data_IF_610652349698
#
_entry.id   IF_610652349698
#
_cell.length_a   1.000
_cell.length_b   1.000
_cell.length_c   1.000
_cell.angle_alpha   90.00
_cell.angle_beta   90.00
_cell.angle_gamma   90.00
#
_symmetry.space_group_name_H-M   'P 1'
#
loop_
_entity.id
_entity.type
_entity.pdbx_description
1 polymer ?
#
# COMPACT_ATOMS: atom_id res chain seq x y z
N UNK A 1 -25.80 38.24 -9.54
CA UNK A 1 -25.40 36.58 -9.00
C UNK A 1 -24.42 36.27 -9.95
N UNK A 2 -23.35 36.17 -9.37
CA UNK A 2 -22.18 36.06 -9.80
C UNK A 2 -21.98 34.90 -10.27
N UNK A 3 -21.91 33.81 -11.52
CA UNK A 3 -21.25 32.69 -11.94
C UNK A 3 -20.13 31.90 -11.19
N UNK A 4 -19.99 31.78 -10.44
CA UNK A 4 -18.59 30.86 -10.07
C UNK A 4 -18.45 29.83 -10.89
N UNK A 5 -17.78 30.30 -11.80
CA UNK A 5 -17.08 29.09 -13.11
C UNK A 5 -16.05 28.38 -12.24
N UNK A 6 -15.87 27.47 -11.49
CA UNK A 6 -15.22 26.26 -11.37
C UNK A 6 -14.03 25.92 -12.20
N UNK A 7 -12.72 26.04 -11.84
CA UNK A 7 -12.23 25.80 -12.71
C UNK A 7 -11.82 24.24 -12.84
N UNK A 8 -11.66 23.65 -14.16
CA UNK A 8 -11.86 22.50 -14.12
C UNK A 8 -10.09 21.65 -13.21
N UNK A 9 -10.75 20.17 -12.65
CA UNK A 9 -9.46 20.13 -11.55
C UNK A 9 -8.46 19.53 -12.15
N UNK A 10 -7.35 20.36 -12.07
CA UNK A 10 -5.89 19.70 -12.53
C UNK A 10 -5.32 18.33 -11.10
N UNK A 11 -5.55 17.40 -11.53
CA UNK A 11 -5.39 15.85 -10.95
C UNK A 11 -3.92 15.82 -11.05
N UNK A 12 -2.98 16.55 -11.77
CA UNK A 12 -1.24 16.53 -11.82
C UNK A 12 -1.18 17.49 -10.80
N UNK A 13 -1.70 18.77 -10.90
CA UNK A 13 -1.48 19.78 -9.85
C UNK A 13 -1.24 19.07 -8.71
N UNK A 14 -2.28 18.88 -8.45
CA UNK A 14 -3.09 18.03 -6.57
C UNK A 14 -1.88 16.92 -6.09
N UNK A 15 -1.38 16.32 -7.69
CA UNK A 15 -0.62 14.81 -7.12
C UNK A 15 0.47 15.24 -6.59
N UNK A 16 1.16 16.04 -7.55
CA UNK A 16 2.73 17.66 -7.03
C UNK A 16 2.61 18.22 -5.88
N UNK A 17 1.38 18.38 -5.61
CA UNK A 17 0.95 19.72 -4.15
C UNK A 17 0.92 18.32 -2.93
N UNK A 18 -0.09 17.73 -3.20
CA UNK A 18 0.57 16.02 -2.05
C UNK A 18 2.07 15.40 -2.09
N UNK A 19 2.56 15.41 -3.38
CA UNK A 19 3.83 14.92 -3.11
C UNK A 19 4.89 15.63 -2.54
N UNK A 20 4.79 16.85 -1.80
CA UNK A 20 5.69 18.00 -1.45
C UNK A 20 5.17 17.29 0.43
N UNK A 21 4.01 16.26 0.57
CA UNK A 21 5.01 15.60 2.22
C UNK A 21 5.08 14.55 1.66
N UNK A 22 6.19 14.62 2.37
CA UNK A 22 7.46 13.32 2.89
C UNK A 22 6.99 12.38 3.75
N UNK A 23 6.79 11.34 2.98
CA UNK A 23 6.47 10.23 3.97
C UNK A 23 8.03 9.00 3.96
N UNK A 24 7.42 7.99 4.90
CA UNK A 24 7.98 6.75 4.34
C UNK A 24 7.36 5.88 3.53
N UNK A 25 7.91 4.69 2.70
CA UNK A 25 7.29 3.64 2.50
C UNK A 25 6.63 2.36 2.92
N UNK A 26 5.98 1.75 2.87
CA UNK A 26 5.66 0.75 2.90
C UNK A 26 5.01 0.02 2.02
N UNK A 27 4.86 -1.68 2.12
CA UNK A 27 4.92 -3.05 1.36
C UNK A 27 3.48 -3.09 2.29
N UNK A 28 1.92 -2.99 2.07
CA UNK A 28 1.28 -3.81 2.49
C UNK A 28 1.28 -5.31 2.23
N UNK A 29 1.01 -6.28 2.72
CA UNK A 29 1.16 -7.47 2.14
C UNK A 29 -0.34 -8.57 2.77
N UNK A 30 -1.06 -9.07 2.03
CA UNK A 30 -1.93 -10.14 3.27
C UNK A 30 -2.22 -11.45 1.78
N UNK A 31 -2.58 -12.04 2.71
CA UNK A 31 -2.95 -13.69 1.99
C UNK A 31 -4.78 -13.88 1.88
N UNK A 32 -5.42 -14.28 0.69
CA UNK A 32 -6.38 -15.21 0.95
C UNK A 32 -6.71 -16.75 1.36
N UNK A 33 -8.04 -16.50 2.00
CA UNK A 33 -8.48 -18.05 2.04
C UNK A 33 -7.84 -19.06 1.54
N UNK A 34 -7.82 -18.88 0.16
CA UNK A 34 -7.15 -19.28 -1.15
C UNK A 34 -5.73 -20.01 -0.78
N UNK A 35 -4.96 -19.25 -0.25
CA UNK A 35 -3.58 -18.96 -0.06
C UNK A 35 -2.85 -18.01 -1.09
N UNK A 36 -3.43 -17.23 -1.99
CA UNK A 36 -2.98 -16.46 -2.78
C UNK A 36 -2.30 -14.93 -1.82
N UNK A 37 -1.12 -14.37 -2.29
CA UNK A 37 -0.03 -13.47 -1.15
C UNK A 37 -0.32 -12.27 -2.48
N UNK A 38 -0.91 -11.41 -1.66
CA UNK A 38 -0.84 -10.31 -2.25
C UNK A 38 -0.10 -8.91 -1.91
N UNK A 39 1.10 -8.29 -2.53
CA UNK A 39 1.79 -7.35 -1.91
C UNK A 39 1.46 -5.69 -2.82
N UNK A 40 1.62 -4.63 -2.14
CA UNK A 40 1.06 -3.35 -2.58
C UNK A 40 2.09 -2.32 -2.06
N UNK A 41 2.91 -1.57 -2.73
CA UNK A 41 3.85 -0.35 -2.55
C UNK A 41 2.77 1.01 -1.75
N UNK A 42 2.64 1.48 -1.00
CA UNK A 42 1.97 2.74 -0.66
C UNK A 42 3.16 3.88 -0.06
N UNK A 43 2.35 4.70 0.14
CA UNK A 43 2.73 6.06 0.88
C UNK A 43 2.03 6.73 1.92
N UNK A 44 0.85 5.99 1.56
CA UNK A 44 -0.89 6.34 2.33
C UNK A 44 -0.61 5.99 3.67
N UNK A 45 0.10 5.10 4.17
CA UNK A 45 0.08 4.36 5.61
C UNK A 45 0.47 5.59 6.43
N UNK A 46 -0.84 5.77 7.87
CA UNK A 46 -0.73 6.73 8.87
C UNK A 46 -1.13 6.02 9.72
N UNK A 47 -0.44 6.20 11.49
CA UNK A 47 -0.84 5.98 12.34
C UNK A 47 -1.91 6.86 12.75
N UNK A 48 -3.15 5.72 13.39
CA UNK A 48 -4.01 6.87 13.95
C UNK A 48 -4.43 6.93 14.99
N UNK A 49 -4.07 5.83 16.01
CA UNK A 49 -4.38 5.79 17.66
C UNK A 49 -3.29 4.50 18.32
N UNK A 50 -2.89 5.27 19.81
CA UNK A 50 -2.37 4.16 20.35
C UNK A 50 -3.55 2.73 21.06
N UNK A 51 -4.36 3.62 21.91
CA UNK A 51 -5.10 2.91 22.49
C UNK A 51 -6.74 2.71 21.91
N UNK A 52 -7.23 1.84 21.37
CA UNK A 52 -6.67 1.02 21.29
C UNK A 52 -5.47 1.34 20.06
N UNK A 53 -4.56 0.01 19.92
CA UNK A 53 -3.98 0.41 18.29
C UNK A 53 -4.43 0.63 16.66
N UNK A 54 -4.16 1.71 16.57
CA UNK A 54 -4.82 1.48 15.24
C UNK A 54 -4.12 2.28 14.46
N UNK A 55 -4.20 1.72 12.74
CA UNK A 55 -3.55 2.73 11.75
C UNK A 55 -4.72 2.35 10.35
N UNK A 56 -3.95 2.90 9.42
CA UNK A 56 -4.90 3.47 8.37
C UNK A 56 -3.67 3.09 7.12
N UNK A 57 -4.65 3.04 6.03
CA UNK A 57 -3.99 3.00 4.54
C UNK A 57 -4.71 3.45 3.64
N UNK A 58 -4.90 4.32 2.34
CA UNK A 58 -5.67 4.26 1.58
C UNK A 58 -5.24 2.95 0.15
N UNK A 59 -6.31 2.39 -0.33
CA UNK A 59 -6.01 1.52 -1.64
C UNK A 59 -6.70 2.26 -2.61
N UNK A 60 -6.41 2.19 -3.54
CA UNK A 60 -6.97 2.63 -5.12
C UNK A 60 -8.22 1.62 -5.69
N UNK A 61 -9.76 2.23 -5.56
CA UNK A 61 -10.34 0.97 -6.05
C UNK A 61 -10.11 0.27 -7.57
N UNK A 62 -9.43 0.59 -8.80
CA UNK A 62 -9.22 0.37 -9.41
C UNK A 62 -7.63 -0.75 -9.54
N UNK A 63 -7.26 -0.93 -7.97
CA UNK A 63 -6.32 -1.61 -7.83
C UNK A 63 -6.57 -3.41 -7.78
N UNK A 64 -5.71 -3.72 -8.96
CA UNK A 64 -5.56 -5.11 -9.25
C UNK A 64 -5.99 -6.36 -7.56
N UNK A 65 -5.04 -5.86 -6.67
CA UNK A 65 -5.27 -6.85 -5.77
C UNK A 65 -6.31 -6.21 -4.46
N UNK A 66 -7.39 -5.56 -4.91
CA UNK A 66 -8.13 -4.93 -3.95
C UNK A 66 -9.14 -6.07 -3.92
N UNK A 67 -9.90 -6.96 -4.44
CA UNK A 67 -10.28 -7.95 -4.33
C UNK A 67 -9.81 -8.97 -3.24
N UNK A 68 -8.52 -9.43 -3.20
CA UNK A 68 -7.78 -10.25 -2.49
C UNK A 68 -7.28 -9.37 -1.24
N UNK A 69 -7.01 -8.07 -1.06
CA UNK A 69 -7.14 -7.11 0.25
C UNK A 69 -8.37 -7.24 1.05
N UNK A 70 -9.72 -7.35 0.25
CA UNK A 70 -11.24 -7.17 1.14
C UNK A 70 -11.03 -8.74 1.75
N UNK A 71 -10.60 -9.61 0.83
CA UNK A 71 -10.90 -11.15 1.50
C UNK A 71 -10.13 -11.70 3.06
N UNK A 72 -9.18 -10.81 2.77
CA UNK A 72 -7.77 -10.94 3.79
C UNK A 72 -8.47 -11.34 5.17
N UNK A 73 -7.86 -11.78 6.38
CA UNK A 73 -8.32 -12.08 6.88
C UNK A 73 -7.93 -11.49 8.10
N UNK A 74 -6.40 -10.46 7.74
CA UNK A 74 -5.21 -9.55 8.24
C UNK A 74 -4.20 -9.32 7.06
N UNK A 75 -3.31 -8.25 7.58
CA UNK A 75 -2.27 -7.61 6.47
C UNK A 75 -1.43 -7.50 7.21
N UNK A 76 -0.04 -7.87 6.75
CA UNK A 76 1.51 -7.63 7.36
C UNK A 76 1.57 -5.71 6.27
N UNK A 77 1.95 -4.95 7.54
CA UNK A 77 3.13 -3.76 7.44
C UNK A 77 4.28 -3.68 7.30
N UNK A 78 4.98 -3.44 6.19
CA UNK A 78 6.17 -3.45 6.22
C UNK A 78 6.74 -2.32 5.97
N UNK A 79 7.62 -1.71 6.59
CA UNK A 79 7.81 -0.09 6.77
C UNK A 79 9.74 -1.05 5.79
N UNK A 80 9.28 0.07 5.05
CA UNK A 80 10.88 -0.12 4.37
C UNK A 80 11.98 0.95 5.09
N UNK A 81 13.43 0.07 4.80
CA UNK A 81 14.43 0.96 4.93
C UNK A 81 15.16 1.53 3.96
N UNK A 82 15.59 2.50 3.96
CA UNK A 82 16.26 2.98 2.18
C UNK A 82 16.77 1.95 1.16
N UNK A 83 17.40 0.88 2.30
CA UNK A 83 18.61 -0.35 0.98
C UNK A 83 17.01 -1.05 0.18
N UNK A 84 15.99 -1.36 0.75
CA UNK A 84 15.59 -1.52 0.25
C UNK A 84 13.94 -0.95 -0.98
N UNK A 85 14.46 -0.09 -1.40
CA UNK A 85 14.10 0.16 -2.68
C UNK A 85 13.36 -0.30 -3.88
N UNK A 86 14.26 -1.71 -4.39
CA UNK A 86 14.07 -2.50 -5.20
C UNK A 86 12.86 -3.35 -4.88
N UNK A 87 12.60 -3.19 -3.46
CA UNK A 87 11.25 -4.07 -3.41
C UNK A 87 10.31 -3.43 -3.46
N UNK A 88 10.03 -1.78 -2.61
CA UNK A 88 9.36 -0.56 -3.37
C UNK A 88 8.87 -0.64 -4.51
N UNK A 89 10.21 -0.96 -5.89
CA UNK A 89 9.77 -0.71 -7.19
C UNK A 89 8.53 -1.76 -7.37
N UNK A 90 9.47 -2.90 -7.11
CA UNK A 90 8.54 -4.26 -7.63
C UNK A 90 7.00 -4.10 -6.99
N UNK A 91 6.28 -3.72 -5.83
CA UNK A 91 5.56 -4.42 -5.58
C UNK A 91 4.28 -3.39 -5.73
N UNK A 92 5.19 -1.82 -6.67
CA UNK A 92 4.23 -1.08 -7.20
C UNK A 92 3.91 -1.15 -7.97
N UNK A 93 4.27 -1.82 -9.00
CA UNK A 93 4.00 -2.42 -10.47
C UNK A 93 2.90 -3.43 -10.61
N UNK A 94 1.73 -3.39 -11.64
CA UNK A 94 0.90 -4.86 -11.75
C UNK A 94 2.08 -5.65 -12.38
N UNK A 95 2.65 -6.40 -12.17
CA UNK A 95 3.27 -7.70 -12.31
C UNK A 95 2.80 -9.13 -11.68
N UNK A 96 2.79 -10.07 -12.44
CA UNK A 96 2.01 -11.41 -12.30
C UNK A 96 3.24 -12.63 -10.84
N UNK A 97 4.43 -11.81 -11.16
CA UNK A 97 6.19 -12.55 -10.32
C UNK A 97 6.21 -11.51 -9.38
N UNK A 98 5.78 -10.97 -8.35
CA UNK A 98 6.16 -10.48 -7.09
C UNK A 98 6.91 -11.11 -6.29
N UNK A 99 7.07 -12.35 -6.39
CA UNK A 99 7.51 -12.47 -4.82
C UNK A 99 8.44 -14.04 -4.96
N UNK A 100 8.84 -14.35 -6.49
CA UNK A 100 9.94 -14.98 -6.78
C UNK A 100 11.04 -15.13 -5.97
N UNK A 101 11.55 -13.98 -5.96
CA UNK A 101 12.68 -13.01 -4.93
C UNK A 101 12.97 -12.26 -4.14
N UNK A 102 11.41 -12.77 -3.08
CA UNK A 102 11.51 -11.95 -1.90
C UNK A 102 11.39 -12.52 -1.11
N UNK A 103 12.25 -12.75 -0.37
CA UNK A 103 12.37 -13.29 1.30
C UNK A 103 11.30 -12.62 1.94
N UNK A 104 10.54 -13.64 3.01
CA UNK A 104 9.41 -13.04 3.53
C UNK A 104 9.44 -14.98 4.30
N UNK A 105 8.56 -14.30 5.54
CA UNK A 105 8.13 -15.16 6.22
C UNK A 105 6.64 -15.15 6.47
N UNK A 106 5.72 -15.81 7.24
CA UNK A 106 4.81 -15.88 7.16
C UNK A 106 4.36 -15.29 8.66
N UNK A 107 3.73 -14.31 8.82
CA UNK A 107 2.95 -13.85 10.45
C UNK A 107 1.81 -14.13 10.41
N UNK A 108 1.00 -12.74 10.96
CA UNK A 108 -0.69 -13.10 11.67
C UNK A 108 -1.28 -13.04 10.34
N UNK A 109 -2.26 -13.98 10.54
CA UNK A 109 -3.69 -14.42 9.44
C UNK A 109 -2.56 -14.64 8.18
N UNK A 110 -1.72 -15.19 7.93
CA UNK A 110 -0.48 -15.62 7.19
C UNK A 110 -0.37 -14.55 5.92
N UNK A 111 -0.41 -12.84 6.85
CA UNK A 111 -0.04 -12.29 5.74
C UNK A 111 1.98 -12.01 5.64
N UNK A 112 2.26 -12.29 4.85
CA UNK A 112 4.17 -12.48 4.58
C UNK A 112 4.32 -10.91 5.05
N UNK A 113 5.33 -10.83 6.07
CA UNK A 113 6.68 -10.18 6.35
C UNK A 113 7.55 -10.57 5.88
N UNK A 114 8.05 -9.03 5.06
CA UNK A 114 9.11 -9.26 4.07
C UNK A 114 10.43 -9.23 5.00
N UNK A 115 11.53 -9.70 4.45
CA UNK A 115 12.99 -9.78 5.62
C UNK A 115 13.72 -8.39 5.24
N UNK A 116 14.61 -8.58 6.15
CA UNK A 116 15.89 -6.90 6.15
C UNK A 116 15.17 -5.54 6.64
#
# INVERSE_FOLDING_TARGET
MHDVTVDPFDSRAFRQTLGQFATGVAVVTASTSEGAIVGMTMSSFNSVSLDPPLVLFSVARSAYSLPAMRAAKGFGINILARAQEQISNRFARALEDKWDTVEHHLGFHDAPLLAG
#
